data_IF_672190903919
#
_entry.id   IF_672190903919
#
_cell.length_a   1.000
_cell.length_b   1.000
_cell.length_c   1.000
_cell.angle_alpha   90.00
_cell.angle_beta   90.00
_cell.angle_gamma   90.00
#
_symmetry.space_group_name_H-M   'P 1'
#
loop_
_entity.id
_entity.type
_entity.pdbx_description
1 polymer ?
#
# COMPACT_ATOMS: atom_id res chain seq x y z
N UNK A 1 45.30 -5.86 61.75
CA UNK A 1 43.97 -6.13 61.62
C UNK A 1 43.70 -6.64 60.08
N UNK A 2 43.18 -7.94 60.76
CA UNK A 2 43.18 -8.97 59.88
C UNK A 2 41.94 -9.72 60.68
N UNK A 3 41.33 -10.78 59.55
CA UNK A 3 40.58 -11.89 59.84
C UNK A 3 38.88 -11.36 59.58
N UNK A 4 37.96 -11.90 59.07
CA UNK A 4 37.43 -13.15 58.85
C UNK A 4 36.00 -13.08 58.24
N UNK A 5 35.97 -13.86 56.86
CA UNK A 5 34.98 -15.45 56.55
C UNK A 5 33.70 -15.07 56.45
N UNK A 6 32.91 -15.87 56.06
CA UNK A 6 31.82 -16.63 55.51
C UNK A 6 31.03 -15.80 54.74
N UNK A 7 30.61 -16.07 53.77
CA UNK A 7 29.71 -17.57 53.39
C UNK A 7 28.20 -17.36 53.38
N UNK A 8 27.54 -17.70 52.48
CA UNK A 8 26.02 -18.49 52.21
C UNK A 8 25.38 -17.77 52.41
N UNK A 9 24.59 -18.06 51.06
CA UNK A 9 23.00 -18.31 51.27
C UNK A 9 21.74 -16.64 51.98
N UNK A 10 20.91 -16.59 50.35
CA UNK A 10 20.15 -16.61 49.86
C UNK A 10 19.28 -15.39 48.83
N UNK A 11 18.54 -16.43 48.57
CA UNK A 11 17.25 -16.25 47.61
C UNK A 11 17.23 -15.04 46.68
N UNK A 12 17.29 -15.92 45.25
CA UNK A 12 16.11 -15.33 44.23
C UNK A 12 15.89 -13.90 43.78
N UNK A 13 16.91 -14.00 42.20
CA UNK A 13 16.65 -13.35 41.70
C UNK A 13 16.55 -13.63 40.37
N UNK A 14 15.40 -13.66 40.32
CA UNK A 14 14.84 -14.44 38.57
C UNK A 14 14.32 -13.08 37.62
N UNK A 15 16.03 -12.80 37.35
CA UNK A 15 15.86 -11.71 36.32
C UNK A 15 17.08 -12.08 35.28
N UNK A 16 17.24 -13.85 35.02
CA UNK A 16 18.42 -14.47 33.81
C UNK A 16 17.61 -14.65 32.44
N UNK A 17 16.30 -14.22 32.81
CA UNK A 17 14.99 -14.86 31.85
C UNK A 17 13.94 -13.50 31.20
N UNK A 18 14.50 -12.72 30.41
CA UNK A 18 14.33 -11.85 29.50
C UNK A 18 15.21 -11.22 28.50
N UNK A 19 15.92 -12.42 28.58
CA UNK A 19 17.05 -12.35 27.30
C UNK A 19 16.96 -13.53 26.35
N UNK A 20 15.70 -14.15 26.25
CA UNK A 20 15.90 -15.18 25.34
C UNK A 20 14.32 -15.05 24.76
N UNK A 21 13.50 -14.44 24.04
CA UNK A 21 12.48 -14.62 22.67
C UNK A 21 13.28 -13.60 21.84
N UNK A 22 13.94 -13.93 21.11
CA UNK A 22 14.27 -13.29 20.11
C UNK A 22 13.90 -14.80 19.53
N UNK A 23 12.72 -14.46 18.89
CA UNK A 23 12.41 -15.26 17.26
C UNK A 23 13.27 -16.22 17.20
N UNK A 24 13.23 -17.37 17.59
CA UNK A 24 14.05 -18.83 16.54
C UNK A 24 12.35 -19.38 15.47
N UNK A 25 12.74 -18.66 14.63
CA UNK A 25 11.40 -19.47 13.81
C UNK A 25 12.63 -20.34 13.22
N UNK A 26 12.41 -21.68 13.12
CA UNK A 26 13.17 -22.73 12.64
C UNK A 26 12.28 -23.02 11.08
N UNK A 27 12.89 -22.49 10.37
CA UNK A 27 12.89 -22.86 8.66
C UNK A 27 13.12 -24.18 8.70
N UNK A 28 12.26 -25.18 8.95
CA UNK A 28 12.63 -26.49 8.54
C UNK A 28 11.39 -26.61 7.00
N UNK A 29 11.81 -26.05 6.46
CA UNK A 29 10.77 -26.17 4.69
C UNK A 29 11.44 -25.13 3.89
N UNK A 30 12.33 -26.43 2.73
CA UNK A 30 12.56 -25.37 1.76
C UNK A 30 11.41 -24.78 0.81
N UNK A 31 11.53 -24.08 0.84
CA UNK A 31 10.01 -22.93 -0.28
C UNK A 31 10.90 -22.34 -1.08
N UNK A 32 11.44 -22.78 -1.79
CA UNK A 32 12.01 -22.21 -3.38
C UNK A 32 11.44 -20.42 -3.06
N UNK A 33 12.26 -19.70 -3.22
CA UNK A 33 11.16 -18.06 -3.78
C UNK A 33 10.94 -18.37 -4.80
N UNK A 34 9.60 -18.88 -4.96
CA UNK A 34 8.24 -18.94 -6.37
C UNK A 34 8.26 -17.66 -6.38
N UNK A 35 8.48 -16.48 -7.69
CA UNK A 35 7.57 -15.29 -8.01
C UNK A 35 7.00 -14.85 -7.10
N UNK A 36 8.34 -13.69 -6.37
CA UNK A 36 8.63 -13.13 -4.97
C UNK A 36 7.41 -12.50 -4.67
N UNK A 37 6.31 -12.47 -3.51
CA UNK A 37 4.92 -11.31 -3.09
C UNK A 37 5.50 -9.91 -3.22
N UNK A 38 5.37 -9.52 -4.18
CA UNK A 38 5.68 -8.07 -4.56
C UNK A 38 4.83 -7.11 -3.45
N UNK A 39 3.52 -8.03 -3.38
CA UNK A 39 2.66 -7.02 -2.69
C UNK A 39 3.31 -6.87 -0.81
N UNK A 40 3.32 -7.89 -0.07
CA UNK A 40 4.46 -7.32 0.87
C UNK A 40 5.91 -6.31 0.87
N UNK A 41 6.39 -6.14 -0.10
CA UNK A 41 7.50 -5.06 -0.40
C UNK A 41 6.81 -3.96 0.61
N UNK A 42 7.92 -3.19 1.40
CA UNK A 42 7.64 -1.80 1.89
C UNK A 42 7.47 -0.93 0.48
N UNK A 43 7.07 0.16 1.14
CA UNK A 43 7.07 1.27 0.04
C UNK A 43 7.94 1.50 -0.63
N UNK A 44 9.27 1.75 0.66
CA UNK A 44 10.65 2.27 0.57
C UNK A 44 11.50 1.04 -0.65
N UNK A 45 11.03 -0.15 -0.25
CA UNK A 45 11.75 -1.29 -1.02
C UNK A 45 11.67 -1.41 -2.17
N UNK A 46 10.08 -1.12 -2.93
CA UNK A 46 9.38 -1.09 -4.05
C UNK A 46 9.73 0.08 -4.73
N UNK A 47 10.27 1.33 -3.82
CA UNK A 47 10.89 1.83 -4.99
C UNK A 47 12.42 1.74 -5.34
N UNK A 48 13.27 1.32 -4.17
CA UNK A 48 14.37 0.76 -4.54
C UNK A 48 15.03 -0.31 -5.60
N UNK A 49 14.05 -1.34 -5.49
CA UNK A 49 14.17 -2.24 -6.60
C UNK A 49 13.57 -1.59 -7.98
N UNK A 50 12.33 -1.00 -7.90
CA UNK A 50 12.17 0.22 -9.27
C UNK A 50 13.54 0.50 -9.68
N UNK A 51 14.42 1.54 -8.90
CA UNK A 51 15.29 2.54 -9.35
C UNK A 51 16.18 1.86 -9.77
N UNK A 52 16.76 0.38 -9.19
CA UNK A 52 17.60 -0.12 -9.41
C UNK A 52 17.06 -1.32 -10.98
N UNK A 53 15.91 -1.29 -11.06
CA UNK A 53 15.62 -1.38 -12.57
C UNK A 53 15.67 -3.19 -11.95
N UNK A 54 15.22 -3.89 -10.47
CA UNK A 54 15.29 -5.16 -10.51
C UNK A 54 13.42 -5.02 -10.97
N UNK A 55 12.81 -4.47 -11.00
CA UNK A 55 11.54 -4.41 -11.46
C UNK A 55 11.15 -3.38 -12.24
N UNK A 56 10.45 -3.20 -13.83
CA UNK A 56 9.98 -1.86 -13.38
C UNK A 56 8.69 -1.72 -12.59
N UNK A 57 8.24 -0.62 -13.28
CA UNK A 57 7.20 0.16 -12.46
C UNK A 57 5.59 -0.29 -13.02
N UNK A 58 5.65 -0.71 -14.54
CA UNK A 58 4.59 -1.52 -15.09
C UNK A 58 4.51 -2.77 -14.42
N UNK A 59 5.55 -3.31 -14.44
CA UNK A 59 5.12 -4.99 -13.66
C UNK A 59 4.92 -4.97 -12.07
N UNK A 60 5.33 -3.89 -11.55
CA UNK A 60 4.36 -3.85 -9.67
C UNK A 60 2.98 -3.54 -9.80
N UNK A 61 2.67 -2.69 -10.80
CA UNK A 61 1.24 -1.95 -10.78
C UNK A 61 0.35 -3.43 -11.02
N UNK A 62 0.73 -4.19 -13.25
CA UNK A 62 -0.09 -5.43 -12.90
C UNK A 62 0.01 -5.82 -11.74
N UNK A 63 0.95 -6.84 -11.12
CA UNK A 63 0.94 -7.21 -10.08
C UNK A 63 0.12 -7.25 -8.90
N UNK A 64 -0.05 -6.14 -8.34
CA UNK A 64 -1.00 -5.26 -7.64
C UNK A 64 -2.68 -5.28 -8.01
N UNK A 65 -2.84 -4.79 -9.45
CA UNK A 65 -4.26 -4.68 -10.17
C UNK A 65 -4.74 -6.06 -10.03
N UNK A 66 -4.17 -7.15 -10.61
CA UNK A 66 -4.33 -8.91 -10.56
C UNK A 66 -4.49 -9.50 -9.38
N UNK A 67 -3.62 -8.80 -8.32
CA UNK A 67 -4.25 -9.42 -6.79
C UNK A 67 -5.80 -8.70 -6.74
N UNK A 68 -5.92 -7.64 -7.00
CA UNK A 68 -6.97 -6.87 -6.50
C UNK A 68 -7.74 -7.71 -7.55
N UNK A 69 -8.11 -7.76 -9.02
CA UNK A 69 -9.18 -8.76 -9.75
C UNK A 69 -9.40 -10.00 -8.65
N UNK A 70 -8.43 -11.07 -8.31
CA UNK A 70 -8.61 -12.25 -7.50
C UNK A 70 -9.12 -12.01 -6.18
N UNK A 71 -8.83 -10.77 -5.54
CA UNK A 71 -9.28 -10.70 -4.22
C UNK A 71 -10.95 -9.69 -4.06
N UNK A 72 -10.80 -8.84 -4.28
CA UNK A 72 -11.60 -7.54 -4.32
C UNK A 72 -13.16 -7.74 -4.24
N UNK A 73 -13.23 -8.84 -5.16
CA UNK A 73 -14.61 -9.06 -4.91
C UNK A 73 -15.26 -9.55 -4.15
N UNK A 74 -14.89 -9.85 -2.82
CA UNK A 74 -15.17 -10.18 -1.59
C UNK A 74 -15.05 -9.05 -0.23
N UNK A 75 -14.06 -8.03 -0.58
CA UNK A 75 -13.35 -7.06 -0.01
C UNK A 75 -13.96 -5.97 -0.04
N UNK A 76 -14.32 -5.58 -1.46
CA UNK A 76 -14.79 -4.54 -2.00
C UNK A 76 -13.81 -3.19 -1.37
N UNK A 77 -12.41 -3.06 -1.21
CA UNK A 77 -11.25 -2.33 -1.10
C UNK A 77 -11.39 -1.12 -2.06
N UNK A 78 -11.63 -0.96 -3.02
CA UNK A 78 -11.28 -0.52 -4.06
C UNK A 78 -12.78 -0.21 -5.43
N UNK A 79 -13.12 0.65 -4.61
CA UNK A 79 -14.62 1.27 -5.54
C UNK A 79 -14.53 2.18 -7.11
N UNK A 80 -13.46 2.53 -7.55
CA UNK A 80 -13.25 3.17 -8.72
C UNK A 80 -11.36 2.83 -9.21
N UNK A 81 -10.97 2.55 -10.44
CA UNK A 81 -9.76 2.16 -11.05
C UNK A 81 -9.66 3.24 -11.93
N UNK A 82 -8.16 3.56 -12.25
CA UNK A 82 -7.89 4.50 -13.58
C UNK A 82 -6.61 4.17 -13.88
N UNK A 83 -6.71 2.57 -14.64
CA UNK A 83 -5.98 1.92 -14.82
C UNK A 83 -4.84 2.50 -16.34
N UNK A 84 -5.56 2.79 -17.54
CA UNK A 84 -4.95 3.22 -18.31
C UNK A 84 -4.38 4.53 -17.96
N UNK A 85 -4.64 5.55 -17.41
CA UNK A 85 -3.64 7.01 -16.89
C UNK A 85 -2.52 6.27 -15.70
N UNK A 86 -2.65 4.82 -15.16
CA UNK A 86 -1.91 4.38 -13.70
C UNK A 86 -0.89 3.89 -15.01
N UNK A 87 -1.12 3.08 -15.94
CA UNK A 87 -0.27 2.26 -17.16
C UNK A 87 0.86 3.09 -17.81
N UNK A 88 -0.26 4.30 -18.14
CA UNK A 88 0.89 5.57 -19.01
C UNK A 88 1.81 5.89 -18.00
N UNK A 89 1.32 6.21 -16.28
CA UNK A 89 2.66 7.04 -15.67
C UNK A 89 3.55 5.85 -15.47
N UNK A 90 3.22 4.83 -15.19
CA UNK A 90 4.20 3.71 -14.92
C UNK A 90 5.10 3.38 -15.83
N UNK A 91 4.88 3.51 -16.87
CA UNK A 91 5.89 3.53 -18.31
C UNK A 91 6.44 4.54 -18.54
N UNK A 92 5.94 5.97 -17.96
CA UNK A 92 6.64 6.64 -18.18
C UNK A 92 7.81 6.74 -16.86
N UNK A 93 7.60 6.41 -15.83
CA UNK A 93 7.94 5.93 -15.13
C UNK A 93 9.38 4.97 -14.94
N UNK A 94 9.13 3.72 -15.83
CA UNK A 94 10.33 3.50 -15.99
C UNK A 94 11.19 4.13 -16.99
N UNK A 95 11.12 4.82 -18.27
CA UNK A 95 11.35 5.57 -19.38
C UNK A 95 12.17 6.96 -18.59
N UNK A 96 11.69 7.55 -17.68
CA UNK A 96 12.50 8.04 -16.78
C UNK A 96 13.60 7.91 -16.11
N UNK A 97 13.51 6.30 -15.54
CA UNK A 97 15.15 5.55 -15.01
C UNK A 97 15.68 5.40 -16.13
N UNK A 98 15.37 4.86 -17.58
CA UNK A 98 16.32 4.52 -18.54
C UNK A 98 17.17 5.96 -19.58
N UNK A 99 16.45 6.72 -18.95
CA UNK A 99 16.96 8.11 -18.92
C UNK A 99 17.99 8.85 -18.55
N UNK A 100 17.98 8.00 -17.11
CA UNK A 100 19.01 8.86 -15.95
C UNK A 100 18.50 10.22 -15.17
N UNK A 101 17.28 10.39 -15.32
CA UNK A 101 16.27 11.41 -14.81
C UNK A 101 16.29 11.61 -13.06
N UNK A 102 16.34 12.69 -12.82
CA UNK A 102 16.21 12.75 -11.25
C UNK A 102 14.90 11.69 -10.41
N UNK A 103 14.85 11.09 -9.85
CA UNK A 103 13.70 10.34 -9.17
C UNK A 103 13.41 10.75 -7.96
N UNK A 104 11.97 10.67 -8.14
CA UNK A 104 11.20 11.17 -6.48
C UNK A 104 11.69 10.09 -5.94
N UNK A 105 10.95 10.28 -4.60
CA UNK A 105 10.87 9.13 -3.21
C UNK A 105 10.14 8.15 -3.60
N UNK A 106 8.96 8.22 -4.40
CA UNK A 106 7.92 7.36 -4.83
C UNK A 106 7.83 6.91 -5.97
N UNK A 107 9.27 7.02 -6.62
CA UNK A 107 9.34 7.23 -8.19
C UNK A 107 8.50 5.66 -8.53
N UNK A 108 7.51 5.48 -9.14
CA UNK A 108 7.47 4.56 -10.19
C UNK A 108 5.74 3.49 -9.01
N UNK A 109 5.46 3.70 -7.86
CA UNK A 109 5.56 3.17 -6.87
C UNK A 109 3.84 3.13 -6.67
N UNK A 110 3.65 2.13 -7.20
CA UNK A 110 1.94 1.98 -7.13
C UNK A 110 1.18 2.20 -6.08
N UNK A 111 -0.26 3.60 -5.89
CA UNK A 111 -0.91 3.31 -4.61
C UNK A 111 -2.22 3.65 -5.28
N UNK A 112 -3.43 3.55 -3.82
CA UNK A 112 -4.50 3.59 -4.04
C UNK A 112 -4.66 4.38 -2.99
N UNK A 113 -5.88 5.84 -3.53
CA UNK A 113 -6.22 6.88 -2.95
C UNK A 113 -7.20 6.56 -2.04
N UNK A 114 -7.63 7.36 -0.58
CA UNK A 114 -8.59 7.18 0.29
C UNK A 114 -10.17 8.22 -0.57
N UNK A 115 -11.41 7.59 -1.15
CA UNK A 115 -12.05 8.18 -2.01
C UNK A 115 -12.92 9.57 -1.36
N UNK A 116 -12.05 10.51 -0.05
CA UNK A 116 -12.42 11.18 0.92
C UNK A 116 -11.34 12.62 0.28
N UNK A 117 -10.27 12.32 -0.35
CA UNK A 117 -9.27 12.88 -1.26
C UNK A 117 -10.04 13.14 -2.62
N UNK A 118 -9.83 14.30 -2.67
CA UNK A 118 -10.18 15.10 -4.48
C UNK A 118 -8.82 14.25 -4.89
N UNK A 119 -9.08 13.64 -6.20
CA UNK A 119 -8.43 13.02 -7.17
C UNK A 119 -8.71 13.74 -8.47
N UNK A 120 -8.21 14.19 -9.02
CA UNK A 120 -8.22 14.54 -11.17
C UNK A 120 -8.54 14.03 -11.48
N UNK A 121 -9.27 13.48 -12.68
CA UNK A 121 -9.57 12.37 -13.35
C UNK A 121 -10.21 11.45 -12.95
N UNK A 122 -10.53 11.09 -11.59
CA UNK A 122 -10.94 10.39 -10.69
C UNK A 122 -12.81 10.68 -10.34
N UNK A 123 -13.80 10.13 -9.96
CA UNK A 123 -14.74 10.09 -9.43
C UNK A 123 -14.65 10.35 -7.95
N UNK A 124 -14.46 11.28 -7.30
CA UNK A 124 -14.77 11.03 -5.83
C UNK A 124 -15.59 11.49 -4.87
N UNK A 125 -16.32 10.48 -4.50
CA UNK A 125 -17.50 10.23 -4.29
C UNK A 125 -17.46 10.62 -2.72
N UNK A 126 -17.27 10.73 -1.77
CA UNK A 126 -16.88 10.33 -0.29
C UNK A 126 -17.39 9.40 0.42
N UNK A 127 -17.78 8.35 -0.54
CA UNK A 127 -18.86 7.44 0.19
C UNK A 127 -20.07 7.84 -0.28
N UNK A 128 -20.60 9.02 -0.47
CA UNK A 128 -21.99 9.86 -0.45
C UNK A 128 -22.64 10.08 -2.00
N UNK A 129 -24.41 9.89 -1.82
CA UNK A 129 -24.64 9.21 -3.31
C UNK A 129 -24.64 10.28 -4.00
N UNK A 130 -24.70 11.40 -3.46
CA UNK A 130 -24.64 12.72 -3.86
C UNK A 130 -23.64 13.36 -4.76
N UNK A 131 -22.26 12.73 -4.70
CA UNK A 131 -21.31 12.60 -5.60
C UNK A 131 -21.24 11.78 -5.95
N UNK A 132 -21.86 10.73 -6.44
CA UNK A 132 -21.64 9.53 -7.42
C UNK A 132 -21.16 10.19 -8.57
N UNK A 133 -21.18 11.21 -9.13
CA UNK A 133 -20.52 11.64 -10.69
C UNK A 133 -19.62 12.81 -10.23
N UNK A 134 -19.67 13.51 -9.35
CA UNK A 134 -18.34 14.24 -8.89
C UNK A 134 -16.65 14.23 -9.55
N UNK A 135 -16.30 14.54 -10.44
CA UNK A 135 -15.60 14.58 -10.68
C UNK A 135 -14.46 15.70 -10.41
N UNK A 136 -13.46 16.31 -9.76
CA UNK A 136 -12.58 17.14 -9.03
C UNK A 136 -11.82 17.81 -9.87
N UNK A 137 -11.91 18.93 -10.17
CA UNK A 137 -11.19 20.13 -11.31
C UNK A 137 -9.82 19.76 -10.95
N UNK A 138 -9.49 19.47 -9.55
CA UNK A 138 -7.91 19.37 -8.75
C UNK A 138 -7.58 18.28 -8.08
N UNK A 139 -5.92 18.12 -7.96
CA UNK A 139 -6.09 16.85 -6.95
C UNK A 139 -5.69 17.64 -5.41
N UNK A 140 -6.37 17.44 -4.20
CA UNK A 140 -6.15 17.59 -2.93
C UNK A 140 -4.58 18.14 -2.74
N UNK A 141 -4.38 18.74 -1.98
CA UNK A 141 -2.95 19.34 -1.54
C UNK A 141 -2.15 17.51 -1.42
N UNK A 142 -2.66 16.28 -0.16
CA UNK A 142 -1.74 15.11 -0.12
C UNK A 142 -1.86 14.25 -1.44
N UNK A 143 -2.57 14.74 -2.36
CA UNK A 143 -2.91 13.67 -3.73
C UNK A 143 -1.80 14.28 -4.57
N UNK A 144 -2.06 15.43 -4.61
CA UNK A 144 -0.78 16.58 -5.65
C UNK A 144 0.22 15.92 -4.92
N UNK A 145 1.05 15.97 -3.91
CA UNK A 145 2.17 15.48 -3.41
C UNK A 145 2.84 14.26 -3.66
N UNK A 146 1.75 13.36 -3.68
CA UNK A 146 2.75 12.20 -3.56
C UNK A 146 2.39 11.66 -5.17
N UNK A 147 1.84 12.21 -6.21
CA UNK A 147 2.28 12.57 -7.47
C UNK A 147 3.14 12.99 -7.51
N UNK A 148 3.59 14.40 -7.77
CA UNK A 148 5.02 15.21 -7.37
C UNK A 148 6.16 14.59 -7.34
N UNK A 149 6.13 13.23 -5.90
CA UNK A 149 7.03 12.48 -5.78
C UNK A 149 7.29 11.53 -6.35
N UNK A 150 6.36 11.64 -7.47
CA UNK A 150 6.55 10.03 -8.46
C UNK A 150 5.73 9.20 -8.69
N UNK A 151 4.71 8.79 -7.72
CA UNK A 151 3.46 7.72 -7.21
C UNK A 151 2.78 7.55 -8.56
N UNK A 152 2.65 6.43 -8.42
CA UNK A 152 1.37 6.02 -9.96
C UNK A 152 0.01 5.39 -9.13
N UNK A 153 -0.61 6.39 -8.90
CA UNK A 153 -2.15 6.54 -8.16
C UNK A 153 -3.12 5.36 -9.41
N UNK A 154 -3.32 4.62 -8.89
CA UNK A 154 -4.04 3.63 -9.63
C UNK A 154 -5.59 3.03 -9.46
N UNK A 155 -6.33 3.74 -7.98
CA UNK A 155 -7.60 3.20 -7.51
C UNK A 155 -8.27 4.43 -6.54
N UNK A 156 -9.35 4.21 -6.08
CA UNK A 156 -10.22 5.03 -5.07
C UNK A 156 -10.54 4.06 -4.23
N UNK A 157 -9.95 3.94 -2.99
CA UNK A 157 -10.89 3.14 -2.14
C UNK A 157 -12.09 3.49 -1.14
N UNK A 158 -12.92 2.29 -1.18
CA UNK A 158 -13.70 2.42 -0.31
C UNK A 158 -13.60 2.85 0.83
N UNK A 159 -14.66 3.70 1.58
CA UNK A 159 -15.09 4.50 2.85
C UNK A 159 -16.39 4.83 3.30
N UNK A 160 -16.86 4.81 4.13
CA UNK A 160 -18.55 4.93 4.85
C UNK A 160 -18.71 6.41 4.56
N UNK A 161 -19.97 7.00 4.21
CA UNK A 161 -20.37 7.71 3.93
C UNK A 161 -19.85 9.23 4.87
N UNK A 162 -19.09 10.01 4.11
CA UNK A 162 -18.32 11.43 4.62
C UNK A 162 -17.57 10.92 5.58
N UNK A 163 -16.54 9.64 5.49
CA UNK A 163 -15.86 9.23 6.15
C UNK A 163 -16.12 9.35 7.94
N UNK A 164 -17.73 9.25 8.31
CA UNK A 164 -18.16 9.27 9.45
C UNK A 164 -18.08 8.08 10.15
N UNK A 165 -17.60 7.11 9.74
CA UNK A 165 -17.92 5.69 11.12
C UNK A 165 -16.19 5.12 10.69
N UNK A 166 -16.08 4.64 11.23
CA UNK A 166 -15.07 3.71 11.77
C UNK A 166 -14.50 2.38 10.81
N UNK A 167 -16.26 1.95 10.71
CA UNK A 167 -16.50 0.80 9.58
C UNK A 167 -16.90 1.05 7.94
N UNK A 168 -16.16 0.97 7.27
CA UNK A 168 -16.83 0.63 5.87
C UNK A 168 -17.60 -0.73 5.46
N UNK A 169 -18.87 0.03 4.93
CA UNK A 169 -19.97 -1.48 4.46
C UNK A 169 -20.19 -1.87 3.41
N UNK A 170 -20.46 -2.58 2.85
CA UNK A 170 -20.90 -3.06 1.40
C UNK A 170 -21.95 -2.42 0.98
N UNK A 171 -22.56 -1.15 0.44
CA UNK A 171 -23.46 -0.86 -0.11
C UNK A 171 -23.46 -1.84 -1.47
N UNK A 172 -24.25 -2.64 -1.67
CA UNK A 172 -24.61 -2.67 -3.27
C UNK A 172 -25.54 -1.35 -4.09
N UNK A 173 -25.28 -0.48 -2.97
CA UNK A 173 -26.58 0.23 -3.40
C UNK A 173 -26.38 2.17 -3.63
N UNK A 174 -25.18 2.11 -4.05
CA UNK A 174 -24.85 3.50 -4.93
C UNK A 174 -23.07 3.41 -5.05
N UNK A 175 -22.10 3.11 -4.41
CA UNK A 175 -20.68 2.88 -5.21
C UNK A 175 -20.67 1.89 -6.21
N UNK A 176 -21.24 0.43 -5.36
CA UNK A 176 -20.93 -0.80 -5.85
C UNK A 176 -22.21 -0.60 -7.19
N UNK A 177 -23.11 -0.35 -7.53
CA UNK A 177 -23.89 -0.22 -8.40
C UNK A 177 -24.01 1.03 -9.35
N UNK A 178 -23.41 2.23 -9.19
CA UNK A 178 -22.91 3.23 -10.03
C UNK A 178 -21.70 2.93 -11.05
N UNK A 179 -20.21 2.37 -10.36
CA UNK A 179 -19.21 1.58 -10.52
C UNK A 179 -19.15 0.12 -11.89
N UNK A 180 -19.88 -0.39 -11.29
CA UNK A 180 -20.60 -2.03 -11.97
C UNK A 180 -20.90 -2.10 -13.58
N UNK A 181 -21.30 -0.77 -13.70
CA UNK A 181 -21.87 -0.59 -15.44
C UNK A 181 -21.02 0.39 -15.90
N UNK A 182 -19.92 0.50 -15.24
CA UNK A 182 -18.67 1.75 -16.31
C UNK A 182 -17.42 1.31 -16.28
N UNK A 183 -17.37 0.32 -15.67
CA UNK A 183 -16.48 -0.53 -15.80
C UNK A 183 -15.54 -0.75 -17.41
N UNK A 184 -15.42 0.25 -18.14
CA UNK A 184 -14.70 0.17 -19.40
C UNK A 184 -13.66 1.08 -19.13
#
# INVERSE_FOLDING_TARGET
MVYTDLGFRTRRLVHRAVKLVVIQQESTGGFAMSDTEMHWWSTTETAQRIAAKEVSSREVLEHMVDRADRLDGQINAIIQRDLDRARATADAADAAIAAGQPLGPLHGVPMTVKDSFQTEGCITTSGAPELADFVPPEDADPVARVRDAGAVIWGKTNLPIWAGDIQSYKFDSCAGALFRGRRT
#
